data_IF_086488224233
#
_entry.id   IF_086488224233
#
_cell.length_a   1.000
_cell.length_b   1.000
_cell.length_c   1.000
_cell.angle_alpha   90.00
_cell.angle_beta   90.00
_cell.angle_gamma   90.00
#
_symmetry.space_group_name_H-M   'P 1'
#
loop_
_entity.id
_entity.type
_entity.pdbx_description
1 polymer ?
#
# COMPACT_ATOMS: atom_id res chain seq x y z
N UNK A 1 -24.15 -26.93 18.33
CA UNK A 1 -23.41 -26.00 17.69
C UNK A 1 -23.95 -25.06 16.40
N UNK A 2 -24.50 -24.30 16.88
CA UNK A 2 -25.54 -23.75 15.75
C UNK A 2 -25.71 -22.01 16.05
N UNK A 3 -24.77 -21.48 17.16
CA UNK A 3 -25.02 -20.00 17.80
C UNK A 3 -23.21 -19.29 17.68
N UNK A 4 -23.06 -19.67 17.19
CA UNK A 4 -21.38 -18.69 16.56
C UNK A 4 -21.71 -17.92 15.50
N UNK A 5 -21.83 -18.28 14.43
CA UNK A 5 -21.61 -17.64 12.90
C UNK A 5 -22.90 -16.73 12.52
N UNK A 6 -23.78 -15.95 13.92
CA UNK A 6 -24.24 -15.11 13.67
C UNK A 6 -24.13 -13.69 14.37
N UNK A 7 -22.72 -14.17 15.28
CA UNK A 7 -22.38 -12.82 15.70
C UNK A 7 -21.64 -11.61 14.87
N UNK A 8 -21.01 -12.07 13.68
CA UNK A 8 -20.22 -11.48 13.27
C UNK A 8 -20.48 -10.56 12.43
N UNK A 9 -21.81 -11.40 12.00
CA UNK A 9 -22.69 -10.71 10.26
C UNK A 9 -23.04 -8.70 10.76
N UNK A 10 -23.35 -8.66 11.83
CA UNK A 10 -24.36 -7.16 11.92
C UNK A 10 -22.90 -6.23 12.57
N UNK A 11 -22.17 -6.39 13.17
CA UNK A 11 -21.17 -5.25 13.01
C UNK A 11 -19.48 -5.21 12.09
N UNK A 12 -19.75 -6.48 11.05
CA UNK A 12 -19.45 -6.05 10.08
C UNK A 12 -19.82 -5.75 8.56
N UNK A 13 -21.22 -6.05 8.41
CA UNK A 13 -22.32 -4.94 7.99
C UNK A 13 -22.59 -3.49 8.57
N UNK A 14 -22.10 -3.23 9.42
CA UNK A 14 -22.08 -1.51 10.01
C UNK A 14 -20.82 -0.89 9.30
N UNK A 15 -19.36 -1.51 9.79
CA UNK A 15 -18.51 -0.98 9.25
C UNK A 15 -18.26 -1.49 7.70
N UNK A 16 -18.28 -2.30 7.14
CA UNK A 16 -18.48 -2.13 5.62
C UNK A 16 -19.77 -0.91 5.78
N UNK A 17 -21.01 -0.68 5.79
CA UNK A 17 -21.66 0.11 5.27
C UNK A 17 -21.13 1.50 5.82
N UNK A 18 -20.08 1.77 6.74
CA UNK A 18 -19.85 3.10 6.78
C UNK A 18 -18.50 3.11 6.20
N UNK A 19 -17.78 2.19 5.57
CA UNK A 19 -16.88 2.71 4.39
C UNK A 19 -17.91 3.12 3.08
N UNK A 20 -18.44 2.32 2.60
CA UNK A 20 -19.86 2.78 1.78
C UNK A 20 -20.35 3.83 1.67
N UNK A 21 -20.45 4.50 3.21
CA UNK A 21 -21.39 5.47 3.24
C UNK A 21 -20.07 6.72 3.07
N UNK A 22 -18.45 6.43 3.62
CA UNK A 22 -17.32 7.40 3.24
C UNK A 22 -17.19 7.58 2.18
N UNK A 23 -16.91 5.98 1.41
CA UNK A 23 -16.81 6.26 -0.27
C UNK A 23 -17.59 6.92 -0.84
N UNK A 24 -19.16 6.50 -0.99
CA UNK A 24 -19.74 7.53 -1.65
C UNK A 24 -19.86 9.14 -1.17
N UNK A 25 -19.42 9.81 0.11
CA UNK A 25 -19.27 11.28 0.03
C UNK A 25 -18.07 11.40 -0.76
N UNK A 26 -17.01 10.92 -1.17
CA UNK A 26 -15.53 11.12 -1.46
C UNK A 26 -15.84 10.92 -3.41
N UNK A 27 -16.92 10.14 -3.46
CA UNK A 27 -17.07 9.89 -5.12
C UNK A 27 -17.96 11.46 -5.45
N UNK A 28 -18.97 11.81 -4.40
CA UNK A 28 -19.83 13.20 -4.35
C UNK A 28 -18.93 14.41 -4.56
N UNK A 29 -18.07 14.28 -3.99
CA UNK A 29 -16.75 15.50 -3.73
C UNK A 29 -16.18 15.39 -5.28
N UNK A 30 -15.71 13.93 -5.68
CA UNK A 30 -14.92 14.16 -7.23
C UNK A 30 -15.64 14.34 -7.79
N UNK A 31 -16.76 13.81 -8.36
CA UNK A 31 -17.77 14.19 -9.44
C UNK A 31 -18.26 15.68 -9.60
N UNK A 32 -18.45 16.11 -8.34
CA UNK A 32 -18.19 17.81 -8.23
C UNK A 32 -16.78 18.79 -8.28
N UNK A 33 -15.82 18.11 -8.89
CA UNK A 33 -14.96 19.03 -9.38
C UNK A 33 -13.77 18.65 -8.18
N UNK A 34 -13.86 18.15 -7.21
CA UNK A 34 -12.90 17.35 -5.95
C UNK A 34 -12.56 18.90 -5.07
N UNK A 35 -13.22 19.85 -5.41
CA UNK A 35 -12.80 21.06 -4.34
C UNK A 35 -11.94 20.49 -2.89
N UNK A 36 -10.66 20.99 -2.45
CA UNK A 36 -9.57 20.91 -1.44
C UNK A 36 -10.92 21.06 0.08
N UNK A 37 -10.28 19.98 1.10
CA UNK A 37 -10.70 20.29 2.10
C UNK A 37 -10.77 21.38 2.51
N UNK A 38 -9.86 22.58 2.44
CA UNK A 38 -9.61 23.69 2.69
C UNK A 38 -10.51 24.84 1.66
N UNK A 39 -10.97 24.88 0.46
CA UNK A 39 -11.94 25.07 -0.26
C UNK A 39 -13.27 24.78 0.60
N UNK A 40 -13.33 24.08 0.61
CA UNK A 40 -15.29 23.51 1.33
C UNK A 40 -15.26 23.79 2.96
N UNK A 41 -13.74 24.11 3.45
CA UNK A 41 -14.38 24.81 4.78
C UNK A 41 -13.92 26.43 4.96
N UNK A 42 -13.37 26.93 3.87
CA UNK A 42 -13.45 28.55 3.95
C UNK A 42 -15.15 28.63 3.07
N UNK A 43 -15.92 27.92 2.53
CA UNK A 43 -17.12 28.26 1.72
C UNK A 43 -17.78 28.22 3.11
N UNK A 44 -17.64 27.13 3.73
CA UNK A 44 -18.68 26.96 5.05
C UNK A 44 -18.41 28.08 5.82
N UNK A 45 -16.92 28.52 6.47
CA UNK A 45 -16.98 29.78 7.28
C UNK A 45 -17.42 30.98 6.68
N UNK A 46 -17.52 31.34 5.44
CA UNK A 46 -17.89 32.43 4.88
C UNK A 46 -19.67 32.59 4.75
N UNK A 47 -20.06 30.90 4.48
CA UNK A 47 -21.62 31.04 5.16
C UNK A 47 -21.99 31.17 6.50
N UNK A 48 -21.13 31.58 7.55
CA UNK A 48 -21.39 31.72 8.74
C UNK A 48 -21.28 30.49 9.79
N UNK A 49 -21.10 28.94 8.99
CA UNK A 49 -20.84 27.65 9.39
C UNK A 49 -19.40 27.27 10.20
N UNK A 50 -19.31 26.70 11.03
CA UNK A 50 -18.45 26.77 11.64
C UNK A 50 -17.16 25.33 11.26
N UNK A 51 -18.59 24.47 11.37
CA UNK A 51 -18.31 23.23 11.60
C UNK A 51 -17.53 22.12 10.90
N UNK A 52 -17.36 22.90 9.74
CA UNK A 52 -16.14 21.78 8.84
C UNK A 52 -14.86 22.48 8.65
N UNK A 53 -14.21 21.45 9.81
CA UNK A 53 -12.74 21.76 9.78
C UNK A 53 -11.92 20.74 8.38
N UNK A 54 -10.79 21.12 8.43
CA UNK A 54 -10.30 20.13 7.08
C UNK A 54 -10.08 18.93 8.01
N UNK A 55 -9.60 18.66 8.85
CA UNK A 55 -9.54 17.56 9.27
C UNK A 55 -10.69 16.51 9.93
N UNK A 56 -11.49 17.30 10.10
CA UNK A 56 -13.21 16.72 10.40
C UNK A 56 -13.82 16.25 9.51
N UNK A 57 -13.49 16.86 7.87
CA UNK A 57 -13.83 16.11 6.55
C UNK A 57 -12.86 15.39 6.58
N UNK A 58 -11.71 14.99 5.99
CA UNK A 58 -10.71 14.32 6.15
C UNK A 58 -11.62 13.02 7.33
N UNK A 59 -11.29 12.87 8.37
CA UNK A 59 -12.08 11.97 9.21
C UNK A 59 -13.43 11.06 8.60
N UNK A 60 -14.34 12.44 8.13
CA UNK A 60 -15.61 11.88 7.37
C UNK A 60 -15.36 10.56 6.57
N UNK A 61 -14.90 11.19 4.96
CA UNK A 61 -14.44 10.47 3.53
C UNK A 61 -13.38 9.69 4.30
N UNK A 62 -12.64 9.37 5.29
CA UNK A 62 -11.88 7.83 5.61
C UNK A 62 -12.75 6.81 6.42
N UNK A 63 -14.11 7.55 7.14
CA UNK A 63 -14.77 6.43 7.22
C UNK A 63 -14.47 5.63 8.86
N UNK A 64 -13.88 6.87 9.64
CA UNK A 64 -13.35 6.77 11.06
C UNK A 64 -14.26 6.65 11.88
N UNK A 65 -15.35 7.61 11.74
CA UNK A 65 -16.60 7.42 12.49
C UNK A 65 -17.82 7.95 11.70
N UNK A 66 -19.05 7.69 11.64
CA UNK A 66 -20.11 8.10 11.48
C UNK A 66 -20.11 9.62 11.99
N UNK A 67 -20.44 10.99 10.61
CA UNK A 67 -19.93 12.12 11.31
C UNK A 67 -22.15 12.52 11.91
N UNK A 68 -21.73 13.35 12.28
CA UNK A 68 -22.79 13.76 12.95
C UNK A 68 -23.91 14.25 11.61
N UNK A 69 -25.55 14.06 11.40
CA UNK A 69 -26.35 14.21 10.65
C UNK A 69 -26.22 15.68 10.39
N UNK A 70 -26.09 16.47 11.09
CA UNK A 70 -25.60 18.57 10.60
C UNK A 70 -24.30 18.46 9.73
N UNK A 71 -23.32 18.00 10.65
CA UNK A 71 -21.94 18.05 9.68
C UNK A 71 -21.88 17.30 8.42
N UNK A 72 -22.70 16.18 7.94
CA UNK A 72 -22.79 14.95 6.66
C UNK A 72 -23.82 16.46 5.71
N UNK A 73 -25.14 16.57 6.37
CA UNK A 73 -25.41 17.73 5.32
C UNK A 73 -25.13 18.76 4.71
N UNK A 74 -24.43 19.30 5.69
CA UNK A 74 -23.40 20.89 5.31
C UNK A 74 -22.38 20.25 4.86
N UNK A 75 -21.43 19.63 5.27
CA UNK A 75 -20.33 18.70 4.12
C UNK A 75 -21.01 18.78 2.46
N UNK A 76 -22.15 17.83 2.23
CA UNK A 76 -23.14 17.71 1.47
C UNK A 76 -23.50 19.21 0.25
N UNK A 77 -23.78 19.89 1.48
CA UNK A 77 -24.30 21.40 0.78
C UNK A 77 -23.06 22.20 0.26
N UNK A 78 -21.41 21.97 0.96
CA UNK A 78 -20.68 22.74 0.61
C UNK A 78 -20.06 22.16 -0.55
N UNK A 79 -20.44 21.02 -1.44
CA UNK A 79 -19.79 20.09 -2.31
C UNK A 79 -20.89 20.34 -3.57
N UNK A 80 -22.16 20.06 -3.62
CA UNK A 80 -22.84 19.79 -4.48
C UNK A 80 -23.83 21.49 -4.82
N UNK A 81 -23.67 22.61 -3.37
CA UNK A 81 -24.78 23.80 -3.56
C UNK A 81 -25.85 23.25 -3.00
N UNK A 82 -26.77 24.07 -3.11
CA UNK A 82 -28.17 24.11 -2.60
C UNK A 82 -28.98 22.98 -3.00
N UNK A 83 -29.14 21.64 -3.04
CA UNK A 83 -29.49 20.61 -3.69
C UNK A 83 -30.92 19.91 -2.56
N UNK A 84 -31.91 20.26 -2.45
CA UNK A 84 -33.28 19.82 -1.38
C UNK A 84 -32.75 17.82 -1.28
N UNK A 85 -32.86 17.41 -2.92
CA UNK A 85 -33.41 16.15 -3.22
C UNK A 85 -32.02 15.36 -3.12
N UNK A 86 -30.82 15.90 -3.13
CA UNK A 86 -29.51 15.54 -2.11
C UNK A 86 -29.31 15.75 -0.94
N UNK A 87 -30.08 16.99 -0.42
CA UNK A 87 -29.82 16.83 1.51
C UNK A 87 -30.64 15.88 1.52
N UNK A 88 -32.10 15.32 1.16
CA UNK A 88 -32.83 14.37 1.58
C UNK A 88 -32.52 12.95 1.04
N UNK A 89 -32.09 12.44 0.18
CA UNK A 89 -31.33 11.40 0.02
C UNK A 89 -29.83 10.99 0.97
N UNK A 90 -29.26 12.28 1.33
CA UNK A 90 -28.03 12.02 2.56
C UNK A 90 -28.52 12.01 3.93
N UNK A 91 -29.99 12.39 3.97
CA UNK A 91 -30.60 12.34 5.38
C UNK A 91 -31.00 10.82 5.54
N UNK A 92 -31.18 10.15 4.90
CA UNK A 92 -31.70 9.09 4.33
C UNK A 92 -30.49 7.76 4.47
N UNK A 93 -29.86 8.15 3.51
CA UNK A 93 -28.40 7.04 3.35
C UNK A 93 -28.09 6.93 5.36
N UNK A 94 -27.72 7.91 5.62
CA UNK A 94 -27.41 8.46 7.30
C UNK A 94 -28.49 7.78 8.01
N UNK A 95 -29.31 8.06 7.95
CA UNK A 95 -30.63 7.32 8.97
C UNK A 95 -30.71 5.71 8.74
N UNK A 96 -30.08 5.21 7.72
CA UNK A 96 -29.96 3.89 7.37
C UNK A 96 -28.95 3.85 7.92
N UNK A 97 -27.64 3.96 8.29
CA UNK A 97 -26.44 3.92 8.46
C UNK A 97 -26.50 3.84 10.12
N UNK A 98 -27.19 4.94 10.61
CA UNK A 98 -27.71 5.39 12.22
C UNK A 98 -28.08 4.02 13.13
N UNK A 99 -29.21 3.07 12.29
CA UNK A 99 -29.96 2.34 11.92
C UNK A 99 -28.87 0.81 12.69
N UNK A 100 -28.31 0.91 11.79
CA UNK A 100 -27.14 -0.35 12.06
C UNK A 100 -26.41 0.16 13.02
N UNK A 101 -25.76 1.40 13.15
CA UNK A 101 -25.40 1.41 14.27
C UNK A 101 -26.15 1.18 15.89
N UNK A 102 -26.74 1.91 16.01
CA UNK A 102 -27.57 1.10 16.75
C UNK A 102 -28.30 -0.12 17.09
N UNK A 103 -28.05 -1.22 16.78
CA UNK A 103 -28.59 -2.71 15.95
C UNK A 103 -27.28 -2.85 16.53
N UNK A 104 -26.06 -2.39 16.37
CA UNK A 104 -24.68 -3.32 16.67
C UNK A 104 -24.60 -3.21 18.47
N UNK A 105 -24.87 -1.78 18.96
CA UNK A 105 -25.30 -1.19 20.01
C UNK A 105 -26.13 -1.71 21.27
N UNK A 106 -27.17 -1.72 20.37
CA UNK A 106 -27.77 -2.55 21.33
C UNK A 106 -27.66 -3.96 21.78
N UNK A 107 -26.89 -5.06 20.82
CA UNK A 107 -26.65 -6.20 20.97
C UNK A 107 -25.15 -6.05 22.46
N UNK A 108 -24.67 -5.26 22.23
CA UNK A 108 -23.41 -5.00 22.60
C UNK A 108 -24.11 -4.77 24.45
N UNK A 109 -25.07 -3.89 24.70
CA UNK A 109 -25.69 -3.50 25.83
C UNK A 109 -27.18 -4.55 26.42
N UNK A 110 -26.92 -5.41 25.97
CA UNK A 110 -27.60 -6.77 26.58
C UNK A 110 -26.78 -7.45 27.51
N UNK A 111 -25.24 -7.51 27.17
CA UNK A 111 -24.75 -8.06 28.12
C UNK A 111 -23.96 -6.95 28.73
N UNK A 112 -24.44 -5.77 28.90
CA UNK A 112 -23.92 -4.74 30.05
C UNK A 112 -25.11 -4.15 30.83
N UNK A 113 -25.92 -4.42 31.95
CA UNK A 113 -26.81 -3.67 32.30
C UNK A 113 -26.50 -2.38 32.87
N UNK A 114 -27.79 -1.22 32.87
CA UNK A 114 -27.58 -0.29 32.11
C UNK A 114 -27.96 0.85 33.79
N UNK A 115 -27.21 1.97 33.31
CA UNK A 115 -27.49 3.20 34.55
C UNK A 115 -26.40 3.85 33.82
N UNK A 116 -26.86 5.37 33.51
CA UNK A 116 -27.80 5.93 34.25
C UNK A 116 -27.70 7.08 33.09
N UNK A 117 -28.28 8.12 32.28
CA UNK A 117 -28.74 9.27 31.11
C UNK A 117 -29.98 10.00 32.82
N UNK A 118 -29.25 11.08 32.60
CA UNK A 118 -30.06 12.69 33.00
C UNK A 118 -30.37 13.31 34.20
N UNK A 119 -30.56 14.17 34.20
CA UNK A 119 -30.72 15.47 35.02
C UNK A 119 -29.46 16.76 35.64
N UNK A 120 -29.81 17.81 35.44
CA UNK A 120 -31.02 18.54 35.62
C UNK A 120 -30.42 19.91 34.94
N UNK A 121 -31.48 20.28 34.20
CA UNK A 121 -31.29 21.77 33.66
C UNK A 121 -32.46 22.27 35.26
N UNK A 122 -32.30 23.78 35.58
CA UNK A 122 -33.11 24.55 36.28
C UNK A 122 -32.66 24.21 37.76
N UNK A 123 -32.45 24.73 38.38
CA UNK A 123 -32.77 25.87 39.86
C UNK A 123 -32.13 27.05 39.77
N UNK A 124 -32.90 28.31 39.48
CA UNK A 124 -32.51 29.31 39.29
C UNK A 124 -32.66 30.17 41.12
N UNK A 125 -31.12 31.18 41.27
CA UNK A 125 -31.40 32.30 41.80
C UNK A 125 -32.10 32.44 43.14
N UNK A 126 -31.82 32.26 44.73
CA UNK A 126 -31.44 32.67 45.87
C UNK A 126 -30.51 32.86 46.57
N UNK A 127 -29.49 34.19 46.42
CA UNK A 127 -28.68 34.15 47.32
C UNK A 127 -29.31 35.31 48.64
N UNK A 128 -29.84 34.39 49.80
CA UNK A 128 -29.21 34.91 51.16
C UNK A 128 -29.94 34.44 52.15
N UNK A 129 -29.77 33.92 53.23
CA UNK A 129 -28.93 34.07 54.46
C UNK A 129 -27.93 33.72 55.01
N UNK A 130 -27.49 34.01 56.14
CA UNK A 130 -26.26 33.92 57.24
C UNK A 130 -25.64 32.57 57.31
N UNK A 131 -24.26 32.91 57.41
CA UNK A 131 -23.51 31.84 58.55
C UNK A 131 -22.81 30.08 57.82
N UNK A 132 -23.86 29.58 57.38
CA UNK A 132 -23.38 28.07 56.96
C UNK A 132 -23.46 27.82 55.18
N UNK A 133 -23.10 28.84 55.05
CA UNK A 133 -23.14 28.76 53.12
C UNK A 133 -21.82 29.08 52.66
N UNK A 134 -20.55 29.53 53.85
CA UNK A 134 -19.44 29.88 53.77
C UNK A 134 -18.65 28.81 53.53
N UNK A 135 -19.28 27.47 54.52
CA UNK A 135 -18.79 26.64 55.49
C UNK A 135 -18.93 25.58 54.43
N UNK A 136 -20.62 25.26 53.66
CA UNK A 136 -20.81 24.41 52.47
C UNK A 136 -19.72 24.83 51.46
N UNK A 137 -19.75 26.04 50.79
CA UNK A 137 -19.23 26.27 49.85
C UNK A 137 -17.67 26.10 49.88
N UNK A 138 -16.96 26.72 50.94
CA UNK A 138 -15.58 25.86 50.77
C UNK A 138 -15.27 24.40 51.05
N UNK A 139 -16.39 23.81 51.36
CA UNK A 139 -15.85 22.01 51.74
C UNK A 139 -16.50 21.60 49.73
N UNK A 140 -17.20 22.09 49.07
CA UNK A 140 -17.43 21.96 48.05
C UNK A 140 -16.42 22.79 47.07
N UNK A 141 -15.55 23.93 47.12
CA UNK A 141 -14.41 24.29 46.68
C UNK A 141 -13.36 22.87 46.88
N UNK A 142 -12.99 22.58 48.19
CA UNK A 142 -11.91 21.92 48.71
C UNK A 142 -12.47 20.31 47.62
N UNK A 143 -13.90 20.59 47.86
CA UNK A 143 -14.06 18.41 46.79
C UNK A 143 -13.49 18.62 45.13
N UNK A 144 -13.65 19.75 44.84
CA UNK A 144 -13.61 20.45 42.99
C UNK A 144 -12.16 19.98 43.05
N UNK A 145 -11.48 20.97 44.18
CA UNK A 145 -10.13 20.97 43.88
C UNK A 145 -9.34 19.27 44.14
N UNK A 146 -9.69 18.50 44.77
CA UNK A 146 -9.39 17.03 45.00
C UNK A 146 -10.06 16.36 44.15
N UNK A 147 -11.02 16.64 43.46
CA UNK A 147 -11.39 16.12 42.10
C UNK A 147 -10.49 16.54 41.05
N UNK A 148 -10.29 17.79 40.63
CA UNK A 148 -9.18 18.25 39.72
C UNK A 148 -7.77 17.74 39.76
N UNK A 149 -7.47 17.38 41.09
CA UNK A 149 -5.74 16.51 41.75
C UNK A 149 -6.29 14.61 41.18
N UNK A 150 -7.53 14.51 41.25
CA UNK A 150 -7.55 13.18 40.95
C UNK A 150 -7.21 12.75 39.63
N UNK A 151 -8.15 13.77 38.36
CA UNK A 151 -8.15 13.79 37.36
C UNK A 151 -6.95 13.89 36.67
N UNK A 152 -5.67 15.31 37.14
CA UNK A 152 -4.92 15.69 36.56
C UNK A 152 -3.90 13.94 37.19
N UNK A 153 -3.92 13.31 37.98
CA UNK A 153 -2.91 12.66 38.16
C UNK A 153 -3.68 11.15 37.18
N UNK A 154 -4.81 10.65 36.72
CA UNK A 154 -5.15 9.67 36.10
C UNK A 154 -4.45 10.19 34.72
N UNK A 155 -4.67 11.76 34.03
CA UNK A 155 -4.48 12.18 32.87
C UNK A 155 -3.01 11.39 32.31
N UNK A 156 -2.12 12.16 33.96
CA UNK A 156 -0.26 11.71 33.66
C UNK A 156 -0.21 10.11 33.65
N UNK A 157 -0.80 9.27 34.66
CA UNK A 157 -0.93 8.34 34.34
C UNK A 157 -1.02 7.82 33.05
N UNK A 158 -2.11 7.77 31.79
CA UNK A 158 -2.23 7.77 30.99
C UNK A 158 -1.47 7.98 29.73
N UNK A 159 -0.96 9.67 29.79
CA UNK A 159 0.09 9.65 29.59
C UNK A 159 1.47 8.94 29.34
N UNK A 160 2.17 8.53 30.55
CA UNK A 160 3.11 7.74 30.83
C UNK A 160 2.82 6.56 30.28
N UNK A 161 1.47 6.11 29.91
CA UNK A 161 1.24 4.85 29.66
C UNK A 161 1.51 4.37 27.69
N UNK A 162 1.04 5.49 27.64
CA UNK A 162 1.38 5.38 25.93
C UNK A 162 2.65 5.98 25.46
N UNK A 163 3.32 6.93 26.23
CA UNK A 163 4.90 6.95 26.39
C UNK A 163 5.57 5.48 26.33
N UNK A 164 5.46 4.95 26.93
CA UNK A 164 6.01 3.68 27.10
C UNK A 164 5.44 2.94 26.15
N UNK A 165 4.22 2.72 25.78
CA UNK A 165 4.05 1.93 24.47
C UNK A 165 4.78 2.32 23.08
N UNK A 166 4.70 3.84 22.91
CA UNK A 166 5.81 4.02 21.64
C UNK A 166 7.08 3.84 21.87
N UNK A 167 7.69 3.96 23.30
CA UNK A 167 9.07 3.28 23.33
C UNK A 167 8.99 1.72 23.27
N UNK A 168 8.30 1.06 23.46
CA UNK A 168 8.16 -0.31 23.20
C UNK A 168 7.86 0.06 21.96
N UNK A 169 7.24 0.15 21.18
CA UNK A 169 7.08 0.38 19.56
C UNK A 169 8.73 0.35 18.86
N UNK A 170 9.52 1.77 18.94
CA UNK A 170 10.12 2.12 18.92
C UNK A 170 11.50 0.73 18.64
N UNK A 171 11.18 0.65 19.92
CA UNK A 171 12.52 -0.53 20.52
C UNK A 171 12.50 -1.39 19.49
N UNK A 172 11.08 -1.90 19.21
CA UNK A 172 11.15 -3.34 18.68
C UNK A 172 11.54 -2.82 16.88
N UNK A 173 11.04 -1.82 15.92
CA UNK A 173 11.08 -1.49 14.93
C UNK A 173 12.56 -1.24 14.85
N UNK A 174 13.47 -1.14 16.24
CA UNK A 174 14.65 -0.95 16.03
C UNK A 174 15.54 -1.85 15.97
N UNK A 175 14.94 -3.14 16.75
CA UNK A 175 15.77 -4.64 16.95
C UNK A 175 15.45 -5.11 15.17
N UNK A 176 13.84 -4.76 14.82
CA UNK A 176 13.89 -5.36 13.61
C UNK A 176 14.40 -4.88 12.62
N UNK A 177 14.76 -3.35 12.53
CA UNK A 177 15.64 -2.63 11.67
C UNK A 177 17.10 -3.91 11.86
N UNK A 178 17.70 -3.66 13.29
CA UNK A 178 18.90 -4.12 13.09
C UNK A 178 18.99 -5.68 13.03
N UNK A 179 17.86 -6.29 13.09
CA UNK A 179 18.30 -7.49 12.02
C UNK A 179 18.16 -7.62 10.54
N UNK A 180 17.89 -6.77 10.07
CA UNK A 180 17.50 -6.08 8.49
C UNK A 180 19.02 -6.42 8.47
N UNK A 181 19.86 -5.28 8.84
CA UNK A 181 21.33 -5.32 8.60
C UNK A 181 22.59 -6.03 9.06
N UNK A 182 21.61 -6.86 9.77
CA UNK A 182 22.88 -8.07 10.23
C UNK A 182 22.79 -9.27 8.74
N UNK A 183 24.00 -9.07 8.07
CA UNK A 183 24.33 -10.35 7.46
C UNK A 183 23.75 -11.73 7.71
N UNK A 184 22.62 -12.43 7.35
CA UNK A 184 22.44 -13.43 7.52
C UNK A 184 23.43 -14.71 6.75
N UNK A 185 23.62 -15.92 7.83
CA UNK A 185 24.51 -16.87 7.11
C UNK A 185 24.20 -17.17 5.47
N UNK A 186 22.57 -16.99 4.92
CA UNK A 186 22.50 -17.41 4.08
C UNK A 186 22.99 -16.29 2.77
N UNK A 187 23.12 -15.46 3.19
CA UNK A 187 23.33 -13.60 2.73
C UNK A 187 25.12 -13.70 2.55
N UNK A 188 26.04 -14.27 3.76
CA UNK A 188 27.31 -14.52 3.76
C UNK A 188 28.25 -15.44 2.72
N UNK A 189 26.96 -16.56 2.65
CA UNK A 189 27.71 -17.99 1.83
C UNK A 189 27.11 -17.09 0.17
N UNK A 190 26.22 -16.36 -0.07
CA UNK A 190 25.92 -15.92 -1.18
C UNK A 190 27.55 -15.08 -1.70
N UNK A 191 27.48 -14.11 -0.46
CA UNK A 191 28.85 -13.14 -1.32
C UNK A 191 29.96 -13.63 -0.94
N UNK A 192 30.04 -15.04 -0.59
CA UNK A 192 31.45 -15.47 -0.98
C UNK A 192 31.58 -16.03 -1.87
N UNK A 193 30.92 -16.00 -3.39
CA UNK A 193 30.91 -16.60 -4.78
C UNK A 193 31.70 -15.18 -5.41
N UNK A 194 32.36 -15.90 -6.74
CA UNK A 194 33.31 -15.10 -7.12
C UNK A 194 32.19 -14.25 -8.59
N UNK A 195 31.07 -15.19 -8.42
CA UNK A 195 30.11 -13.95 -9.33
C UNK A 195 28.36 -14.65 -9.10
N UNK A 196 27.46 -13.64 -9.08
CA UNK A 196 26.11 -13.88 -9.00
C UNK A 196 25.21 -13.31 -10.35
N UNK A 197 25.13 -14.22 -11.46
CA UNK A 197 24.01 -13.80 -12.58
C UNK A 197 22.75 -14.56 -12.59
N UNK A 198 21.80 -14.23 -12.14
CA UNK A 198 20.77 -14.55 -11.36
C UNK A 198 19.80 -14.46 -12.55
N UNK A 199 19.05 -15.00 -13.55
CA UNK A 199 17.77 -14.31 -14.21
C UNK A 199 16.17 -14.39 -13.22
N UNK A 200 15.63 -13.31 -13.39
CA UNK A 200 14.58 -13.51 -12.67
C UNK A 200 13.08 -14.11 -13.63
N UNK A 201 12.88 -14.93 -13.48
CA UNK A 201 11.65 -15.91 -14.03
C UNK A 201 10.29 -15.60 -12.84
N UNK A 202 9.24 -15.66 -13.80
CA UNK A 202 8.00 -15.38 -12.71
C UNK A 202 6.91 -14.55 -14.10
N UNK A 203 5.31 -14.89 -13.77
CA UNK A 203 4.62 -14.58 -14.76
C UNK A 203 4.16 -12.63 -14.45
N UNK A 204 3.65 -12.27 -15.42
CA UNK A 204 3.65 -11.22 -15.03
C UNK A 204 2.97 -10.63 -13.60
N UNK A 205 3.02 -10.00 -12.65
CA UNK A 205 2.40 -9.48 -11.80
C UNK A 205 2.80 -11.01 -10.50
N UNK A 206 4.22 -11.32 -10.57
CA UNK A 206 4.90 -12.14 -9.66
C UNK A 206 5.43 -11.73 -9.00
N UNK A 207 5.77 -10.78 -9.09
CA UNK A 207 6.50 -8.92 -7.69
C UNK A 207 8.09 -9.34 -7.77
N UNK A 208 8.58 -9.66 -9.39
CA UNK A 208 9.62 -9.62 -9.77
C UNK A 208 10.36 -8.11 -9.68
N UNK A 209 9.85 -7.45 -9.74
CA UNK A 209 10.43 -5.68 -9.85
C UNK A 209 10.45 -5.52 -8.62
N UNK A 210 9.81 -6.08 -7.25
CA UNK A 210 9.77 -5.53 -6.07
C UNK A 210 11.03 -6.55 -5.42
N UNK A 211 10.84 -7.65 -5.84
CA UNK A 211 11.99 -9.02 -5.47
C UNK A 211 13.18 -8.27 -5.92
N UNK A 212 13.40 -7.99 -7.15
CA UNK A 212 14.48 -7.48 -8.01
C UNK A 212 15.21 -6.20 -6.98
N UNK A 213 14.82 -5.40 -6.68
CA UNK A 213 15.41 -4.40 -6.02
C UNK A 213 16.00 -4.65 -4.34
N UNK A 214 15.32 -5.76 -3.53
CA UNK A 214 15.44 -6.08 -2.50
C UNK A 214 16.88 -6.66 -2.85
N UNK A 215 16.81 -7.85 -3.35
CA UNK A 215 16.94 -8.85 -3.61
C UNK A 215 19.05 -7.84 -4.63
N UNK A 216 18.78 -6.93 -5.24
CA UNK A 216 20.17 -6.34 -5.41
C UNK A 216 21.03 -5.51 -4.21
N UNK A 217 20.32 -4.84 -3.33
CA UNK A 217 20.73 -4.00 -2.27
C UNK A 217 21.23 -5.30 -1.04
N UNK A 218 20.67 -6.44 -1.22
CA UNK A 218 20.99 -7.55 -0.18
C UNK A 218 22.43 -8.30 -1.15
N UNK A 219 22.36 -8.64 -2.20
CA UNK A 219 23.61 -9.49 -2.78
C UNK A 219 24.34 -8.69 -3.18
N UNK A 220 24.12 -7.13 -3.38
CA UNK A 220 25.00 -6.28 -3.38
C UNK A 220 25.93 -5.90 -5.12
N UNK A 221 24.56 -6.68 -6.14
CA UNK A 221 24.18 -7.07 -7.76
C UNK A 221 23.35 -6.06 -8.54
N UNK A 222 23.87 -5.28 -9.60
CA UNK A 222 23.18 -4.37 -9.97
C UNK A 222 21.71 -5.25 -10.92
N UNK A 223 20.79 -4.49 -10.58
CA UNK A 223 19.32 -4.91 -11.22
C UNK A 223 19.64 -4.05 -12.68
N UNK A 224 19.60 -5.44 -13.82
CA UNK A 224 19.15 -5.38 -15.37
C UNK A 224 17.96 -5.16 -15.76
N UNK A 225 17.00 -4.43 -15.55
CA UNK A 225 15.77 -4.51 -16.51
C UNK A 225 15.87 -4.11 -17.71
N UNK A 226 15.52 -5.14 -18.43
CA UNK A 226 15.76 -4.66 -20.31
C UNK A 226 14.69 -3.15 -20.77
N UNK A 227 13.72 -3.00 -19.84
CA UNK A 227 12.98 -1.67 -20.05
C UNK A 227 13.68 -0.55 -19.66
N UNK A 228 14.49 -0.34 -18.74
CA UNK A 228 15.69 0.41 -18.27
C UNK A 228 16.79 0.47 -19.38
N UNK A 229 17.36 -0.52 -19.72
CA UNK A 229 18.25 -0.84 -21.07
C UNK A 229 17.75 -0.15 -21.82
N UNK A 230 16.44 -0.41 -22.75
CA UNK A 230 16.14 0.48 -23.86
C UNK A 230 15.67 1.44 -23.68
N UNK A 231 15.19 2.09 -22.79
CA UNK A 231 15.23 3.44 -22.53
C UNK A 231 15.93 4.38 -22.52
N UNK A 232 17.42 3.81 -21.64
CA UNK A 232 18.82 4.29 -21.83
C UNK A 232 19.05 4.12 -23.12
N UNK A 233 19.01 3.70 -23.94
CA UNK A 233 19.46 3.51 -25.59
C UNK A 233 18.61 4.36 -26.38
N UNK A 234 17.76 4.90 -26.49
CA UNK A 234 16.76 5.88 -26.74
C UNK A 234 17.44 7.63 -25.54
N UNK A 235 17.83 7.51 -24.49
CA UNK A 235 17.71 8.66 -24.26
C UNK A 235 19.28 8.92 -24.82
N UNK A 236 20.10 8.10 -24.53
CA UNK A 236 21.25 8.07 -25.30
C UNK A 236 22.03 8.30 -26.67
N UNK A 237 20.71 8.20 -27.58
CA UNK A 237 20.56 8.28 -29.07
C UNK A 237 21.60 7.04 -29.75
N UNK A 238 21.46 5.53 -29.30
CA UNK A 238 22.36 4.61 -29.62
C UNK A 238 21.59 3.85 -30.87
N UNK A 239 22.56 3.83 -31.57
CA UNK A 239 21.79 3.16 -33.31
C UNK A 239 20.55 1.80 -32.65
N UNK A 240 21.19 1.24 -32.02
CA UNK A 240 19.70 0.34 -31.53
C UNK A 240 18.43 0.59 -30.82
N UNK A 241 18.81 1.66 -30.02
CA UNK A 241 18.00 2.40 -29.59
C UNK A 241 16.76 2.98 -30.44
N UNK A 242 17.48 3.77 -31.55
CA UNK A 242 16.69 4.66 -32.57
C UNK A 242 15.90 3.76 -33.26
N UNK A 243 16.85 2.74 -34.02
CA UNK A 243 16.20 1.87 -34.83
C UNK A 243 14.86 0.86 -34.20
N UNK A 244 15.01 0.72 -32.24
CA UNK A 244 14.14 -0.35 -31.70
C UNK A 244 12.51 1.25 -31.37
N UNK A 245 13.22 2.03 -31.82
CA UNK A 245 12.08 3.16 -31.61
C UNK A 245 11.38 3.25 -32.95
N UNK A 246 11.97 3.54 -33.90
CA UNK A 246 11.48 3.49 -35.38
C UNK A 246 10.72 2.21 -35.78
N UNK A 247 10.95 0.45 -35.75
CA UNK A 247 9.92 -0.31 -35.10
C UNK A 247 9.16 -0.12 -35.10
N UNK A 248 9.09 0.64 -33.42
CA UNK A 248 7.73 0.40 -32.77
C UNK A 248 6.60 1.68 -33.42
N UNK A 249 7.26 2.77 -33.59
CA UNK A 249 6.72 4.04 -34.34
C UNK A 249 5.95 3.15 -35.61
N UNK A 250 5.79 1.97 -36.36
CA UNK A 250 5.44 1.42 -37.05
C UNK A 250 4.45 0.43 -36.72
N UNK A 251 4.46 0.08 -35.72
CA UNK A 251 3.93 -0.97 -34.60
C UNK A 251 4.01 -2.18 -34.92
N UNK A 252 5.59 -2.38 -35.23
CA UNK A 252 6.34 -3.90 -35.50
C UNK A 252 6.49 -4.22 -34.27
N UNK A 253 7.17 -5.65 -34.37
CA UNK A 253 7.57 -6.72 -32.98
C UNK A 253 9.02 -6.30 -33.12
N UNK A 254 9.90 -5.85 -32.17
CA UNK A 254 11.10 -5.43 -32.21
C UNK A 254 11.92 -6.66 -32.25
N UNK A 255 12.90 -7.53 -32.81
CA UNK A 255 13.58 -8.18 -33.31
C UNK A 255 14.32 -8.80 -32.31
N UNK A 256 14.60 -10.28 -31.69
CA UNK A 256 15.60 -10.65 -30.86
C UNK A 256 16.47 -10.53 -30.86
N UNK A 257 17.63 -10.24 -31.75
CA UNK A 257 18.79 -9.73 -32.51
C UNK A 257 19.03 -8.41 -31.92
N UNK A 258 18.34 -7.53 -32.38
CA UNK A 258 18.31 -5.94 -31.62
C UNK A 258 18.08 -5.39 -29.88
N UNK A 259 17.61 -6.69 -29.41
CA UNK A 259 17.18 -6.90 -27.89
C UNK A 259 18.66 -7.10 -27.86
N UNK A 260 19.04 -8.13 -27.79
CA UNK A 260 20.28 -8.75 -27.22
C UNK A 260 21.17 -8.02 -27.48
N UNK A 261 21.41 -7.50 -28.73
CA UNK A 261 22.46 -6.40 -28.65
C UNK A 261 22.68 -4.62 -28.11
N UNK A 262 21.47 -4.33 -27.38
CA UNK A 262 21.14 -4.21 -26.49
C UNK A 262 21.22 -4.22 -25.22
N UNK A 263 21.20 -5.76 -24.98
CA UNK A 263 21.42 -6.32 -23.24
C UNK A 263 23.05 -6.35 -23.59
N UNK A 264 23.72 -6.92 -24.77
CA UNK A 264 25.10 -7.05 -25.00
C UNK A 264 26.04 -5.86 -24.32
N UNK A 265 25.67 -4.45 -24.73
CA UNK A 265 26.26 -3.55 -24.25
C UNK A 265 26.08 -3.37 -23.03
N UNK A 266 25.00 -3.00 -22.28
CA UNK A 266 24.14 -3.04 -21.12
C UNK A 266 25.53 -4.03 -19.72
N UNK A 267 25.43 -5.50 -20.56
CA UNK A 267 26.46 -6.43 -19.59
C UNK A 267 27.76 -6.17 -19.64
N UNK A 268 27.72 -5.03 -20.82
CA UNK A 268 29.50 -5.11 -20.70
C UNK A 268 30.61 -4.03 -19.94
N UNK A 269 29.55 -3.78 -18.99
CA UNK A 269 29.41 -2.34 -18.15
C UNK A 269 30.46 -3.44 -16.89
N UNK A 270 31.47 -2.37 -16.22
CA UNK A 270 32.41 -3.03 -15.00
C UNK A 270 31.36 -2.93 -13.92
N UNK A 271 30.20 -2.25 -13.54
CA UNK A 271 29.48 -2.80 -12.50
C UNK A 271 28.67 -4.15 -12.55
N UNK A 272 28.46 -4.67 -13.47
CA UNK A 272 27.99 -5.99 -13.84
C UNK A 272 29.14 -7.56 -13.80
N UNK A 273 30.41 -6.83 -13.14
CA UNK A 273 31.37 -8.12 -14.07
C UNK A 273 31.51 -9.02 -12.48
N UNK A 274 30.96 -8.56 -11.07
CA UNK A 274 30.66 -9.33 -9.81
C UNK A 274 29.41 -10.03 -9.95
N UNK A 275 28.39 -9.59 -10.95
CA UNK A 275 27.22 -10.11 -11.00
C UNK A 275 26.05 -9.74 -11.31
N UNK A 276 25.16 -9.84 -11.60
CA UNK A 276 23.80 -8.70 -11.91
C UNK A 276 22.27 -9.96 -11.79
N UNK A 277 21.19 -9.12 -11.47
CA UNK A 277 19.73 -9.82 -11.04
C UNK A 277 19.25 -9.25 -13.15
N UNK A 278 18.45 -9.81 -13.91
CA UNK A 278 18.36 -10.04 -14.88
C UNK A 278 16.67 -10.07 -14.68
N UNK A 279 16.36 -8.92 -15.33
CA UNK A 279 14.52 -8.91 -15.21
C UNK A 279 14.23 -8.39 -16.37
N UNK A 280 13.43 -9.75 -17.16
CA UNK A 280 12.39 -9.46 -18.33
C UNK A 280 13.26 -9.56 -19.69
N UNK A 281 14.45 -10.71 -19.23
CA UNK A 281 15.02 -11.30 -20.41
C UNK A 281 15.66 -12.96 -19.77
N UNK A 282 15.66 -13.78 -20.46
CA UNK A 282 15.20 -14.15 -22.16
C UNK A 282 13.42 -14.97 -21.81
N UNK A 283 13.14 -13.97 -22.56
CA UNK A 283 11.21 -14.32 -22.77
C UNK A 283 10.88 -15.86 -23.19
N UNK A 284 11.82 -16.52 -24.36
CA UNK A 284 11.69 -17.27 -25.65
C UNK A 284 13.22 -18.10 -25.08
N UNK A 285 12.94 -19.05 -26.13
CA UNK A 285 14.29 -20.30 -25.87
C UNK A 285 15.45 -19.66 -26.68
N UNK A 286 14.87 -18.89 -28.17
CA UNK A 286 15.68 -18.41 -28.81
C UNK A 286 16.63 -17.18 -27.61
N UNK A 287 16.03 -16.12 -27.23
CA UNK A 287 17.17 -15.45 -26.34
C UNK A 287 17.37 -15.90 -25.30
N UNK A 288 17.48 -17.27 -24.68
CA UNK A 288 17.96 -18.08 -23.69
C UNK A 288 19.05 -18.27 -24.27
N UNK A 289 19.19 -19.15 -25.19
CA UNK A 289 20.27 -19.65 -26.65
C UNK A 289 21.38 -18.12 -26.83
N UNK A 290 20.71 -17.09 -26.40
CA UNK A 290 21.59 -15.84 -27.75
C UNK A 290 22.22 -15.40 -26.32
N UNK A 291 21.05 -15.30 -24.89
CA UNK A 291 22.06 -15.04 -23.54
C UNK A 291 22.97 -15.93 -23.38
N UNK A 292 22.90 -17.26 -23.36
CA UNK A 292 24.18 -17.64 -22.85
C UNK A 292 25.48 -18.07 -23.74
N UNK A 293 25.07 -17.93 -25.10
CA UNK A 293 26.35 -17.88 -26.55
C UNK A 293 27.15 -16.64 -25.59
N UNK A 294 26.63 -15.11 -25.95
CA UNK A 294 26.91 -14.17 -25.32
C UNK A 294 27.74 -14.23 -24.15
N UNK A 295 27.33 -14.83 -23.37
CA UNK A 295 28.18 -15.16 -21.69
C UNK A 295 29.41 -16.09 -21.89
N UNK A 296 29.16 -17.03 -22.48
CA UNK A 296 29.91 -17.97 -23.12
C UNK A 296 31.32 -17.39 -23.89
N UNK A 297 31.23 -16.45 -24.84
CA UNK A 297 32.19 -15.63 -25.72
C UNK A 297 33.04 -15.42 -24.46
N UNK A 298 32.80 -15.04 -23.25
CA UNK A 298 33.41 -13.88 -22.19
C UNK A 298 34.07 -14.95 -21.04
N UNK A 299 33.64 -16.20 -21.30
CA UNK A 299 33.91 -17.19 -19.88
C UNK A 299 32.89 -17.35 -19.31
N UNK A 300 31.80 -17.08 -19.31
CA UNK A 300 30.80 -16.40 -17.97
C UNK A 300 29.55 -17.22 -18.55
N UNK A 301 28.86 -17.58 -17.51
CA UNK A 301 27.43 -18.13 -17.46
C UNK A 301 26.53 -17.79 -16.94
N UNK A 302 25.02 -17.80 -16.86
CA UNK A 302 24.22 -17.72 -15.78
C UNK A 302 24.34 -19.08 -14.83
N UNK A 303 24.57 -18.53 -13.92
CA UNK A 303 24.31 -19.62 -12.75
C UNK A 303 23.07 -19.80 -12.34
N UNK A 304 22.11 -19.19 -12.24
CA UNK A 304 20.71 -19.68 -11.59
C UNK A 304 19.71 -18.84 -11.95
N UNK A 305 18.12 -19.87 -12.59
CA UNK A 305 16.96 -18.43 -12.47
C UNK A 305 16.31 -18.74 -11.27
N UNK A 306 15.87 -17.98 -10.97
CA UNK A 306 14.67 -17.94 -9.57
C UNK A 306 13.54 -17.83 -10.01
N UNK A 307 13.02 -18.56 -10.04
CA UNK A 307 11.36 -18.23 -10.68
C UNK A 307 10.80 -18.06 -9.13
N UNK A 308 9.96 -17.52 -9.30
CA UNK A 308 8.59 -16.21 -8.40
C UNK A 308 7.34 -17.31 -9.05
N UNK A 309 7.12 -18.20 -8.05
CA UNK A 309 5.45 -18.69 -8.69
C UNK A 309 4.23 -18.37 -7.72
N UNK A 310 3.56 -17.88 -8.38
CA UNK A 310 2.62 -16.92 -8.21
C UNK A 310 1.37 -17.57 -8.89
N UNK A 311 0.50 -17.61 -8.50
CA UNK A 311 -1.32 -18.37 -8.66
C UNK A 311 -2.10 -17.43 -10.08
N UNK A 312 -2.80 -17.26 -10.57
CA UNK A 312 -3.02 -16.51 -11.82
C UNK A 312 -3.99 -15.08 -10.80
N UNK A 313 -4.69 -15.87 -9.50
CA UNK A 313 -5.77 -14.83 -8.95
C UNK A 313 -4.92 -13.74 -8.08
N UNK A 314 -3.88 -14.29 -7.65
CA UNK A 314 -2.94 -13.65 -7.04
C UNK A 314 -2.55 -12.72 -7.68
N UNK A 315 -1.72 -13.10 -8.86
CA UNK A 315 -1.15 -11.86 -9.77
C UNK A 315 -2.01 -10.99 -10.39
N UNK A 316 -2.93 -11.48 -10.58
CA UNK A 316 -4.20 -10.49 -11.13
C UNK A 316 -4.31 -9.72 -10.32
N UNK A 317 -4.87 -9.72 -9.07
CA UNK A 317 -5.18 -8.75 -7.78
C UNK A 317 -4.04 -7.98 -7.51
N UNK A 318 -2.47 -8.47 -7.69
CA UNK A 318 -1.80 -7.60 -8.00
C UNK A 318 -1.24 -6.66 -8.95
N UNK A 319 -2.08 -6.76 -10.36
CA UNK A 319 -1.89 -6.11 -11.47
C UNK A 319 -2.86 -5.17 -11.35
N UNK A 320 -3.97 -5.30 -10.68
CA UNK A 320 -5.33 -4.47 -10.85
C UNK A 320 -4.75 -3.34 -9.87
N UNK A 321 -4.55 -3.65 -8.46
CA UNK A 321 -3.89 -2.77 -7.37
C UNK A 321 -2.85 -2.22 -7.36
N UNK A 322 -2.22 -2.13 -8.57
CA UNK A 322 -0.58 -1.45 -8.73
C UNK A 322 -0.82 -0.13 -9.13
N UNK A 323 -0.23 0.78 -8.82
CA UNK A 323 -0.19 1.94 -9.47
C UNK A 323 1.34 2.24 -9.71
N UNK A 324 1.83 3.06 -10.19
CA UNK A 324 2.91 4.01 -10.91
C UNK A 324 2.78 5.55 -10.19
N UNK A 325 4.13 6.01 -9.81
CA UNK A 325 3.91 7.97 -9.66
C UNK A 325 4.08 7.84 -11.28
N UNK A 326 3.32 9.29 -11.49
CA UNK A 326 3.37 9.85 -13.06
C UNK A 326 4.42 10.71 -13.29
N UNK A 327 5.29 11.10 -12.13
CA UNK A 327 6.63 12.24 -12.40
C UNK A 327 7.62 10.67 -12.20
N UNK A 328 7.54 9.72 -11.98
CA UNK A 328 8.59 8.79 -11.62
C UNK A 328 8.26 7.70 -11.51
N UNK A 329 8.57 6.57 -12.74
CA UNK A 329 7.29 5.24 -12.82
C UNK A 329 8.17 3.89 -11.90
N UNK A 330 9.49 4.43 -11.54
CA UNK A 330 10.06 3.35 -10.28
C UNK A 330 9.41 4.17 -9.17
N UNK A 331 8.97 4.79 -8.79
CA UNK A 331 7.77 4.80 -7.27
C UNK A 331 6.66 4.16 -7.39
N UNK A 332 6.32 2.84 -7.07
CA UNK A 332 5.17 1.74 -7.54
C UNK A 332 4.75 1.79 -5.84
N UNK A 333 3.33 1.92 -6.41
CA UNK A 333 2.47 1.33 -4.79
C UNK A 333 1.70 0.54 -5.59
N UNK A 334 0.77 -0.28 -4.15
CA UNK A 334 -0.50 -1.13 -4.23
C UNK A 334 -1.63 -0.62 -3.21
N UNK A 335 -3.01 -0.96 -3.97
CA UNK A 335 -3.63 0.34 -2.91
C UNK A 335 -4.01 -0.86 -1.77
N UNK A 336 -4.10 -2.12 -1.75
CA UNK A 336 -4.17 -2.63 -0.90
C UNK A 336 -2.77 -3.63 -0.11
N UNK A 337 -1.78 -4.06 -0.74
CA UNK A 337 -0.06 -4.19 -0.12
C UNK A 337 0.63 -3.02 0.39
N UNK A 338 0.99 -2.24 -0.39
CA UNK A 338 1.43 -1.14 -0.12
C UNK A 338 1.12 0.26 -0.63
N UNK A 339 -0.18 0.62 0.34
CA UNK A 339 -0.69 2.14 -0.16
C UNK A 339 0.31 2.92 -0.03
N UNK A 340 -0.12 4.00 -0.77
CA UNK A 340 0.55 5.30 -0.51
C UNK A 340 0.08 5.91 0.71
N UNK A 341 0.91 6.83 1.66
CA UNK A 341 0.46 7.65 3.22
C UNK A 341 -0.80 8.65 2.42
N UNK A 342 -0.77 8.95 1.33
CA UNK A 342 -1.95 9.76 0.94
C UNK A 342 -2.15 9.41 -0.40
N UNK A 343 -4.13 9.08 -0.21
CA UNK A 343 -4.64 8.35 -1.38
C UNK A 343 -4.35 9.03 -2.58
N UNK A 344 -3.79 8.19 -4.12
CA UNK A 344 -4.09 8.63 -4.93
C UNK A 344 -2.06 9.35 -5.34
N UNK A 345 -1.22 9.85 -3.99
CA UNK A 345 -0.31 10.78 -3.91
C UNK A 345 0.94 9.78 -3.73
N UNK A 346 2.03 10.16 -4.64
CA UNK A 346 3.30 9.44 -4.17
C UNK A 346 4.06 10.14 -3.33
N UNK A 347 4.50 9.57 -1.89
CA UNK A 347 5.08 9.86 -0.64
C UNK A 347 6.50 10.32 -0.88
N UNK A 348 6.97 10.12 -1.86
CA UNK A 348 8.21 10.55 -2.29
C UNK A 348 7.85 11.90 -2.95
N UNK A 349 7.31 12.39 -4.09
CA UNK A 349 7.70 13.50 -4.76
C UNK A 349 5.95 14.20 -5.04
N UNK A 350 5.06 13.94 -4.14
CA UNK A 350 3.98 14.14 -4.37
C UNK A 350 2.97 13.98 -6.05
N UNK A 351 3.55 13.20 -6.52
CA UNK A 351 2.98 13.39 -8.13
C UNK A 351 2.11 12.10 -8.19
N UNK A 352 0.99 12.03 -9.09
CA UNK A 352 -0.41 11.60 -8.72
C UNK A 352 -0.08 9.99 -9.54
N UNK A 353 -0.75 9.17 -8.88
CA UNK A 353 -0.84 7.73 -8.68
C UNK A 353 -1.76 7.32 -10.00
N UNK A 354 -1.15 6.44 -11.03
CA UNK A 354 -1.73 6.51 -12.27
C UNK A 354 -1.78 4.70 -12.43
N UNK A 355 -2.87 3.95 -12.76
CA UNK A 355 -2.76 2.86 -13.23
C UNK A 355 -1.60 2.36 -14.85
N UNK A 356 -0.85 1.51 -14.70
CA UNK A 356 -0.25 1.41 -16.11
C UNK A 356 -1.13 1.22 -17.23
N UNK A 357 -0.51 1.66 -18.02
CA UNK A 357 -1.61 1.21 -19.36
C UNK A 357 -1.57 -0.44 -20.08
N UNK A 358 -0.43 -1.25 -19.58
CA UNK A 358 -0.23 -2.89 -19.35
C UNK A 358 -1.01 -3.42 -18.41
N UNK A 359 -1.91 -2.53 -17.09
CA UNK A 359 -1.89 -3.58 -16.28
C UNK A 359 -3.96 -3.69 -16.73
N UNK A 360 -4.74 -3.22 -17.67
CA UNK A 360 -5.69 -3.98 -18.22
C UNK A 360 -6.00 -5.19 -17.98
N UNK A 361 -7.07 -5.32 -17.90
CA UNK A 361 -7.75 -7.10 -17.76
C UNK A 361 -7.25 -7.59 -18.58
N UNK A 362 -7.54 -7.07 -20.06
CA UNK A 362 -7.35 -8.10 -21.39
C UNK A 362 -5.85 -7.74 -21.82
N UNK A 363 -5.20 -6.64 -21.38
CA UNK A 363 -3.48 -6.61 -21.47
C UNK A 363 -2.87 -7.58 -20.64
N UNK A 364 -3.42 -8.05 -19.11
CA UNK A 364 -2.86 -9.25 -18.13
C UNK A 364 -3.26 -10.24 -18.94
N UNK A 365 -4.13 -10.61 -19.47
CA UNK A 365 -4.86 -11.99 -19.78
C UNK A 365 -3.88 -12.44 -21.04
N UNK A 366 -3.50 -11.00 -22.02
CA UNK A 366 -2.81 -11.56 -23.21
C UNK A 366 -1.13 -11.28 -22.62
N UNK A 367 -0.36 -11.41 -21.85
CA UNK A 367 0.77 -10.95 -21.33
C UNK A 367 0.80 -12.32 -20.40
N UNK A 368 -0.17 -12.78 -20.10
CA UNK A 368 -0.18 -13.96 -19.42
C UNK A 368 0.01 -15.56 -20.46
N UNK A 369 -1.32 -15.24 -21.55
CA UNK A 369 -0.94 -16.59 -22.62
C UNK A 369 0.74 -16.32 -23.34
N UNK A 370 0.78 -15.03 -23.96
CA UNK A 370 2.29 -15.23 -24.12
C UNK A 370 3.52 -15.48 -23.85
N UNK A 371 3.18 -15.12 -22.08
CA UNK A 371 4.46 -15.94 -21.57
C UNK A 371 3.86 -17.49 -21.25
N UNK A 372 3.17 -17.74 -21.15
CA UNK A 372 2.90 -19.13 -21.44
C UNK A 372 3.35 -20.40 -22.43
N UNK A 373 3.21 -19.40 -23.55
CA UNK A 373 3.38 -19.86 -24.67
C UNK A 373 5.20 -20.22 -24.92
N UNK A 374 6.01 -18.93 -24.57
CA UNK A 374 6.88 -18.41 -25.08
C UNK A 374 7.84 -18.93 -23.58
N UNK A 375 7.53 -18.38 -22.53
CA UNK A 375 8.61 -18.11 -21.46
C UNK A 375 8.66 -19.42 -20.41
N UNK A 376 7.38 -20.45 -20.40
CA UNK A 376 7.29 -21.44 -19.61
C UNK A 376 8.62 -22.22 -20.16
N UNK A 377 8.65 -22.53 -21.51
CA UNK A 377 9.84 -23.18 -22.29
C UNK A 377 11.20 -22.78 -21.51
N UNK A 378 11.40 -21.71 -21.37
CA UNK A 378 12.83 -21.34 -20.83
C UNK A 378 12.63 -21.47 -19.19
N UNK A 379 11.22 -21.66 -18.41
CA UNK A 379 11.61 -22.12 -17.29
C UNK A 379 11.84 -23.97 -17.27
N UNK A 380 11.54 -24.64 -17.96
CA UNK A 380 11.47 -26.13 -17.85
C UNK A 380 12.94 -26.04 -18.53
N UNK A 381 13.70 -25.21 -19.77
CA UNK A 381 15.28 -25.66 -20.01
C UNK A 381 15.97 -25.27 -18.58
N UNK A 382 15.63 -24.33 -17.93
CA UNK A 382 16.60 -24.17 -16.68
C UNK A 382 16.27 -24.66 -15.48
N UNK A 383 15.24 -26.06 -15.29
CA UNK A 383 14.98 -26.63 -14.66
C UNK A 383 15.65 -28.17 -14.56
N UNK A 384 15.75 -28.43 -16.18
CA UNK A 384 16.18 -29.71 -16.53
C UNK A 384 17.72 -29.47 -16.85
N UNK A 385 18.26 -28.10 -16.80
CA UNK A 385 19.67 -27.89 -16.90
C UNK A 385 20.42 -27.92 -15.08
N UNK A 386 19.25 -27.86 -14.19
CA UNK A 386 19.45 -28.20 -12.95
C UNK A 386 20.04 -26.87 -12.43
N UNK A 387 19.18 -25.39 -13.00
CA UNK A 387 19.83 -24.39 -13.02
C UNK A 387 18.60 -23.46 -12.52
N UNK A 388 17.25 -24.05 -12.13
CA UNK A 388 16.26 -23.52 -11.35
C UNK A 388 15.90 -23.43 -10.25
N UNK A 389 15.70 -22.00 -9.58
CA UNK A 389 15.15 -22.28 -7.88
C UNK A 389 14.17 -21.18 -8.22
N UNK A 390 13.43 -22.43 -7.70
CA UNK A 390 11.50 -22.31 -7.61
C UNK A 390 11.27 -21.55 -5.91
N UNK A 391 10.72 -20.30 -5.69
CA UNK A 391 10.17 -19.48 -4.60
C UNK A 391 8.88 -19.38 -4.98
N UNK A 392 7.86 -19.85 -3.65
CA UNK A 392 6.68 -18.94 -3.79
C UNK A 392 6.77 -17.57 -3.90
N UNK A 393 6.06 -16.83 -4.32
CA UNK A 393 5.85 -15.22 -4.51
C UNK A 393 4.86 -14.61 -3.71
N UNK A 394 3.59 -15.62 -3.31
CA UNK A 394 2.86 -15.06 -1.89
C UNK A 394 3.28 -15.11 -0.36
N UNK A 395 3.07 -13.77 0.11
CA UNK A 395 3.25 -13.76 1.45
C UNK A 395 3.45 -11.92 1.23
N UNK A 396 3.96 -11.61 2.49
CA UNK A 396 5.01 -10.27 2.61
C UNK A 396 6.07 -10.32 1.83
N UNK A 397 6.36 -8.86 1.56
CA UNK A 397 7.75 -8.56 0.66
C UNK A 397 8.77 -9.30 0.85
N UNK A 398 8.83 -8.92 2.45
CA UNK A 398 9.92 -9.50 3.59
C UNK A 398 10.18 -11.09 3.29
N UNK A 399 8.94 -11.99 3.39
CA UNK A 399 8.75 -13.42 3.41
C UNK A 399 9.49 -14.02 2.26
N UNK A 400 8.71 -13.38 0.90
CA UNK A 400 9.60 -13.93 -0.08
C UNK A 400 11.00 -13.61 -0.64
N UNK A 401 11.54 -12.24 0.20
CA UNK A 401 13.04 -12.02 0.19
C UNK A 401 13.57 -13.12 0.97
N UNK A 402 13.08 -13.32 2.24
CA UNK A 402 13.69 -14.43 3.07
C UNK A 402 14.11 -16.04 2.34
N UNK A 403 12.66 -15.93 2.17
CA UNK A 403 12.40 -17.49 0.91
C UNK A 403 13.67 -17.50 -0.23
N UNK A 404 13.38 -16.09 -0.99
CA UNK A 404 14.41 -16.15 -2.04
C UNK A 404 15.93 -16.37 -1.48
N UNK A 405 16.65 -15.84 -0.68
CA UNK A 405 17.60 -15.73 -0.10
C UNK A 405 18.19 -17.08 0.19
N UNK A 406 17.60 -17.59 1.56
CA UNK A 406 17.62 -19.14 1.75
C UNK A 406 17.37 -20.25 0.43
N UNK A 407 16.67 -20.19 -0.21
CA UNK A 407 16.81 -21.02 -1.48
C UNK A 407 17.68 -20.92 -2.41
N UNK A 408 18.27 -19.65 -2.57
CA UNK A 408 19.50 -19.30 -3.17
C UNK A 408 20.92 -19.69 -2.74
N UNK A 409 20.83 -19.52 -1.31
CA UNK A 409 21.90 -20.19 -0.18
C UNK A 409 21.99 -21.64 -0.69
N UNK A 410 20.88 -22.26 -0.38
CA UNK A 410 20.88 -23.76 -0.61
C UNK A 410 21.32 -24.22 -1.78
N UNK A 411 21.06 -23.59 -2.14
CA UNK A 411 20.92 -24.19 -4.03
C UNK A 411 22.64 -24.25 -4.44
N UNK A 412 23.15 -23.01 -3.54
CA UNK A 412 24.70 -22.64 -4.13
C UNK A 412 25.37 -23.41 -3.29
N UNK A 413 25.31 -24.24 -2.03
CA UNK A 413 25.93 -24.99 -0.90
C UNK A 413 26.05 -23.86 0.40
#
# INVERSE_FOLDING_TARGET
>A
MSTELELSSSDDDYERSLADFAAALMDLRISCGAPTYKEISQRAKAAGRTQLSPSAISEALNGVRLPSMEFTLELVRQIVGHDPQMRDAWRDRWTRLKKLQHRGSRRRSRDSGPALADQSAQTSNQLREGGEGNKAARQEAADIVAQARRDAESLLAEAREQADEILRNAKQASKEAARRNAISPAVARLMTRESLRIVMLGRPGAGKGTQGMYLKEILGIPKVHIGDVWRENIMNGEASGLLASEIMDRGDLIPDELFMNMLSTRLNRPDVADGFLLDGVPRNVNQSGMLDAMLNERGNSINVGLYFDVPLTEATTRLAGRRICSKDSSHVYHMLYSPPLRYNACDICEGALVSRSDDSRQVIKNRWYAWGVQTDAVVAAYGAAGRLVTVSGVGSVEEVTDRAVGSLAAFFG
#
